data_IF_537422761977
#
_entry.id   IF_537422761977
#
_cell.length_a   1.000
_cell.length_b   1.000
_cell.length_c   1.000
_cell.angle_alpha   90.00
_cell.angle_beta   90.00
_cell.angle_gamma   90.00
#
_symmetry.space_group_name_H-M   'P 1'
#
loop_
_entity.id
_entity.type
_entity.pdbx_description
1 polymer ?
#
# COMPACT_ATOMS: atom_id res chain seq x y z
N UNK A 1 25.78 26.71 -56.90
CA UNK A 1 25.95 27.17 -55.28
C UNK A 1 24.45 26.99 -54.62
N UNK A 2 24.35 26.01 -53.92
CA UNK A 2 22.93 25.61 -53.32
C UNK A 2 23.26 25.49 -52.13
N UNK A 3 22.74 26.29 -50.96
CA UNK A 3 23.31 26.80 -50.01
C UNK A 3 21.70 25.76 -49.17
N UNK A 4 22.30 24.62 -48.69
CA UNK A 4 21.95 24.28 -47.78
C UNK A 4 21.64 24.53 -46.40
N UNK A 5 20.22 25.17 -45.78
CA UNK A 5 20.19 25.73 -44.46
C UNK A 5 19.88 24.19 -43.63
N UNK A 6 20.86 23.86 -42.46
CA UNK A 6 21.21 23.21 -41.67
C UNK A 6 19.88 23.64 -40.69
N UNK A 7 18.59 23.13 -40.28
CA UNK A 7 17.58 23.22 -39.19
C UNK A 7 18.03 22.31 -38.38
N UNK A 8 18.20 23.05 -36.95
CA UNK A 8 18.69 22.14 -35.89
C UNK A 8 17.26 21.74 -35.28
N UNK A 9 17.44 20.57 -35.71
CA UNK A 9 15.94 19.54 -34.92
C UNK A 9 15.65 19.81 -32.93
N UNK A 10 15.44 20.89 -32.51
CA UNK A 10 15.08 20.99 -31.22
C UNK A 10 14.44 20.07 -30.80
N UNK A 11 15.39 19.11 -30.08
CA UNK A 11 14.60 17.94 -29.19
C UNK A 11 13.86 18.47 -27.96
N UNK A 12 12.36 18.90 -27.95
CA UNK A 12 12.28 19.23 -26.97
C UNK A 12 11.97 17.47 -26.08
N UNK A 13 12.87 17.73 -24.57
CA UNK A 13 12.92 17.05 -23.48
C UNK A 13 11.46 17.58 -23.12
N UNK A 14 10.21 16.57 -23.57
CA UNK A 14 9.25 17.12 -22.53
C UNK A 14 9.37 16.01 -21.14
N UNK A 15 9.91 16.71 -19.86
CA UNK A 15 10.45 16.40 -18.53
C UNK A 15 8.91 15.80 -17.76
N UNK A 16 8.76 14.80 -17.68
CA UNK A 16 7.36 14.62 -17.67
C UNK A 16 7.22 15.46 -16.08
N UNK A 17 6.35 15.99 -15.81
CA UNK A 17 6.13 16.76 -14.66
C UNK A 17 5.43 15.84 -13.59
N UNK A 18 6.44 16.11 -12.56
CA UNK A 18 5.98 15.18 -11.20
C UNK A 18 4.23 15.69 -10.55
N UNK A 19 3.27 14.73 -10.85
CA UNK A 19 2.39 15.77 -10.26
C UNK A 19 2.44 15.25 -8.59
N UNK A 20 2.15 16.24 -7.66
CA UNK A 20 1.58 15.85 -6.67
C UNK A 20 0.23 16.75 -6.03
N UNK A 21 -0.79 16.26 -5.87
CA UNK A 21 -1.81 16.85 -5.61
C UNK A 21 -2.20 16.32 -4.47
N UNK A 22 -2.96 16.96 -3.58
CA UNK A 22 -3.46 16.83 -2.32
C UNK A 22 -5.16 17.05 -2.48
N UNK A 23 -5.88 16.18 -2.27
CA UNK A 23 -7.41 16.10 -2.15
C UNK A 23 -7.80 15.99 -1.26
N UNK A 24 -8.75 16.80 -0.31
CA UNK A 24 -9.53 16.52 0.50
C UNK A 24 -11.22 16.12 0.35
N UNK A 25 -11.33 14.89 1.02
CA UNK A 25 -12.85 14.66 0.46
C UNK A 25 -13.84 14.84 1.77
N UNK A 26 -14.87 15.49 1.77
CA UNK A 26 -16.16 15.46 2.85
C UNK A 26 -16.07 14.80 3.80
N UNK A 27 -16.12 13.85 4.77
CA UNK A 27 -16.35 13.61 5.60
C UNK A 27 -17.72 12.95 5.63
N UNK A 28 -17.70 11.77 5.69
CA UNK A 28 -19.05 10.95 5.91
C UNK A 28 -18.93 9.52 7.28
N UNK A 29 -18.89 10.14 8.65
CA UNK A 29 -19.35 9.04 9.12
C UNK A 29 -20.66 8.97 9.47
N UNK A 30 -22.05 9.87 8.71
CA UNK A 30 -22.78 9.56 8.86
C UNK A 30 -23.51 8.12 8.31
N UNK A 31 -24.68 7.69 8.98
CA UNK A 31 -25.06 6.61 8.86
C UNK A 31 -25.40 6.22 7.50
N UNK A 32 -25.05 5.26 6.54
CA UNK A 32 -25.40 5.02 5.16
C UNK A 32 -26.96 5.08 5.05
N UNK A 33 -27.58 6.06 4.77
CA UNK A 33 -29.40 5.51 4.65
C UNK A 33 -29.87 4.46 3.10
N UNK A 34 -28.71 4.28 2.45
CA UNK A 34 -28.61 3.09 1.76
C UNK A 34 -27.53 2.13 1.74
N UNK A 35 -27.21 0.91 2.11
CA UNK A 35 -26.58 -0.09 2.02
C UNK A 35 -25.70 -0.47 1.18
N UNK A 36 -25.10 0.05 0.74
CA UNK A 36 -23.98 -0.26 -0.16
C UNK A 36 -23.20 -1.51 0.19
N UNK A 37 -23.16 -2.31 -0.02
CA UNK A 37 -22.13 -3.92 0.49
C UNK A 37 -21.64 -4.05 -1.40
N UNK A 38 -20.55 -4.23 -0.65
CA UNK A 38 -19.44 -4.81 -1.59
C UNK A 38 -20.03 -6.78 -1.44
N UNK A 39 -20.02 -7.04 -2.75
CA UNK A 39 -20.31 -9.00 -2.79
C UNK A 39 -18.94 -9.39 -2.72
N UNK A 40 -19.13 -10.43 -1.81
CA UNK A 40 -18.00 -11.67 -1.94
C UNK A 40 -17.84 -11.81 -3.28
N UNK A 41 -16.96 -12.10 -3.52
CA UNK A 41 -16.54 -13.41 -4.51
C UNK A 41 -16.31 -14.74 -4.12
N UNK A 42 -17.33 -15.36 -4.61
CA UNK A 42 -17.67 -16.89 -4.17
C UNK A 42 -15.45 -17.81 -3.55
N UNK A 43 -15.78 -18.33 -2.67
CA UNK A 43 -14.76 -19.24 -2.87
C UNK A 43 -14.54 -20.25 -3.64
N UNK A 44 -16.03 -20.56 -4.69
CA UNK A 44 -15.33 -21.64 -5.62
C UNK A 44 -14.75 -20.88 -7.04
N UNK A 45 -15.48 -19.75 -6.68
CA UNK A 45 -14.70 -18.91 -7.93
C UNK A 45 -13.52 -18.29 -7.88
N UNK A 46 -13.23 -18.18 -6.77
CA UNK A 46 -11.81 -17.46 -6.35
C UNK A 46 -10.72 -18.31 -4.88
N UNK A 47 -10.35 -19.75 -5.09
CA UNK A 47 -10.02 -20.51 -3.45
C UNK A 47 -8.42 -19.72 -2.69
N UNK A 48 -9.00 -19.83 -1.70
CA UNK A 48 -7.52 -19.10 -0.76
C UNK A 48 -6.65 -20.55 -1.11
N UNK A 49 -5.45 -19.69 -1.82
CA UNK A 49 -3.87 -20.80 -1.96
C UNK A 49 -3.30 -20.31 -0.88
N UNK A 50 -3.33 -20.98 0.62
CA UNK A 50 -2.31 -20.90 1.04
C UNK A 50 -0.83 -21.17 1.00
N UNK A 51 0.18 -20.35 0.77
CA UNK A 51 1.65 -20.36 0.27
C UNK A 51 2.71 -20.13 0.91
N UNK A 52 3.80 -20.62 1.60
CA UNK A 52 4.83 -20.63 2.05
C UNK A 52 6.04 -20.22 1.22
N UNK A 53 6.61 -19.02 0.98
CA UNK A 53 7.49 -18.28 0.14
C UNK A 53 8.45 -18.45 0.98
N UNK A 54 9.96 -19.15 0.32
CA UNK A 54 11.18 -19.17 1.03
C UNK A 54 12.22 -18.38 0.76
N UNK A 55 12.31 -17.53 1.97
CA UNK A 55 12.85 -16.32 1.53
C UNK A 55 14.80 -16.63 1.65
N UNK A 56 15.63 -15.38 0.62
CA UNK A 56 16.81 -15.99 1.07
C UNK A 56 17.47 -16.73 1.82
N UNK A 57 17.31 -16.55 3.49
CA UNK A 57 17.58 -17.23 4.75
C UNK A 57 16.91 -18.00 4.93
N UNK A 58 16.19 -19.00 4.28
CA UNK A 58 16.04 -20.14 4.57
C UNK A 58 14.38 -20.10 5.18
N UNK A 59 14.11 -19.05 6.06
CA UNK A 59 12.65 -18.71 6.57
C UNK A 59 11.78 -18.61 5.41
N UNK A 60 10.26 -18.94 6.11
CA UNK A 60 9.18 -19.36 5.18
C UNK A 60 8.16 -18.09 5.47
N UNK A 61 8.00 -17.12 4.59
CA UNK A 61 6.95 -16.22 4.48
C UNK A 61 5.61 -16.44 4.14
N UNK A 62 4.84 -16.64 5.07
CA UNK A 62 3.16 -16.62 4.73
C UNK A 62 2.64 -16.01 3.70
N UNK A 63 1.67 -16.20 3.21
CA UNK A 63 0.89 -15.31 2.03
C UNK A 63 -0.59 -16.27 1.43
N UNK A 64 -1.20 -15.74 1.72
CA UNK A 64 -2.77 -16.24 1.38
C UNK A 64 -3.04 -15.58 -0.35
N UNK A 65 -2.94 -16.43 -1.20
CA UNK A 65 -3.33 -15.92 -1.98
C UNK A 65 -4.50 -16.28 -3.22
N UNK A 66 -5.35 -15.41 -3.70
CA UNK A 66 -6.85 -15.70 -4.66
C UNK A 66 -6.35 -15.35 -6.08
N UNK A 67 -6.58 -15.90 -7.28
CA UNK A 67 -6.85 -15.30 -8.41
C UNK A 67 -8.33 -15.67 -8.40
N UNK A 68 -8.94 -14.21 -9.45
CA UNK A 68 -10.06 -14.13 -10.29
C UNK A 68 -10.19 -15.74 -11.07
N UNK A 69 -11.33 -15.92 -11.10
CA UNK A 69 -11.48 -17.03 -12.44
C UNK A 69 -10.95 -16.93 -13.82
N UNK A 70 -10.62 -17.76 -14.20
CA UNK A 70 -10.11 -17.67 -15.89
C UNK A 70 -8.24 -18.19 -15.67
N UNK A 71 -7.84 -17.96 -16.60
CA UNK A 71 -6.20 -18.37 -17.33
C UNK A 71 -5.97 -17.66 -16.86
N UNK A 72 -5.67 -16.07 -17.33
CA UNK A 72 -5.12 -14.86 -16.56
C UNK A 72 -4.50 -14.98 -18.32
N UNK A 73 -3.29 -13.67 -18.35
CA UNK A 73 -2.52 -13.52 -17.23
C UNK A 73 -3.47 -12.12 -16.93
N UNK A 74 -3.38 -11.90 -15.06
CA UNK A 74 -4.25 -10.73 -14.44
C UNK A 74 -3.46 -10.10 -14.00
N UNK A 75 -3.32 -9.29 -13.55
CA UNK A 75 -2.60 -7.71 -12.94
C UNK A 75 -2.58 -8.36 -11.76
N UNK A 76 -2.00 -7.51 -10.65
CA UNK A 76 -1.80 -8.69 -9.50
C UNK A 76 -1.94 -7.22 -8.01
N UNK A 77 -2.16 -7.52 -7.06
CA UNK A 77 -1.91 -6.46 -5.93
C UNK A 77 -1.56 -7.37 -4.67
N UNK A 78 -0.50 -6.95 -4.26
CA UNK A 78 -0.11 -8.01 -3.03
C UNK A 78 -0.30 -6.08 -1.84
N UNK A 79 -0.90 -7.30 -0.50
CA UNK A 79 -1.38 -6.50 0.37
C UNK A 79 -0.60 -6.70 2.13
N UNK A 80 -0.37 -5.68 2.25
CA UNK A 80 0.90 -5.79 3.69
C UNK A 80 0.05 -4.84 4.73
N UNK A 81 0.02 -5.74 5.55
CA UNK A 81 -1.03 -5.64 7.01
C UNK A 81 -0.19 -4.63 7.85
N UNK A 82 -0.83 -3.99 8.78
CA UNK A 82 -0.62 -3.23 9.82
C UNK A 82 0.43 -3.84 11.16
N UNK A 83 1.14 -3.08 11.67
CA UNK A 83 1.66 -3.81 12.96
C UNK A 83 1.17 -4.83 14.02
N UNK A 84 1.44 -5.91 14.33
CA UNK A 84 2.72 -5.98 14.24
C UNK A 84 3.38 -6.93 12.97
N UNK A 85 4.50 -6.96 12.53
CA UNK A 85 4.22 -8.51 11.52
C UNK A 85 4.06 -9.81 12.16
N UNK A 86 4.49 -10.76 11.22
CA UNK A 86 4.27 -12.41 12.10
C UNK A 86 2.79 -12.78 12.02
N UNK A 87 2.11 -12.45 11.63
CA UNK A 87 0.17 -12.41 11.81
C UNK A 87 0.26 -14.09 11.42
N UNK A 88 1.40 -14.43 10.58
CA UNK A 88 0.64 -16.47 10.65
C UNK A 88 -0.28 -16.22 9.16
N UNK A 89 -0.19 -17.98 9.00
CA UNK A 89 -1.10 -18.07 7.79
C UNK A 89 -2.47 -17.55 8.01
N UNK A 90 -2.81 -18.41 9.41
CA UNK A 90 -4.80 -18.17 10.40
C UNK A 90 -4.92 -17.09 9.39
N UNK A 91 -4.13 -15.73 10.56
CA UNK A 91 -4.62 -14.49 10.46
C UNK A 91 -5.06 -14.13 8.61
N UNK A 92 -4.10 -14.57 7.74
CA UNK A 92 -3.92 -13.92 6.40
C UNK A 92 -4.99 -14.18 5.40
N UNK A 93 -5.59 -15.95 6.02
CA UNK A 93 -6.59 -16.67 5.28
C UNK A 93 -8.02 -16.39 5.80
N UNK A 94 -7.96 -16.08 7.05
CA UNK A 94 -9.61 -15.06 7.62
C UNK A 94 -9.83 -13.38 7.05
N UNK A 95 -8.36 -12.68 6.48
CA UNK A 95 -8.25 -11.42 5.94
C UNK A 95 -8.83 -11.99 4.82
N UNK A 96 -7.86 -12.62 3.70
CA UNK A 96 -8.24 -13.17 2.22
C UNK A 96 -10.01 -13.39 2.38
N UNK A 97 -10.69 -13.40 3.55
CA UNK A 97 -12.39 -14.31 2.97
C UNK A 97 -13.09 -13.31 3.56
N UNK A 98 -12.74 -12.26 4.08
CA UNK A 98 -13.18 -10.73 4.55
C UNK A 98 -13.00 -10.46 6.00
N UNK A 99 -12.43 -11.12 6.85
CA UNK A 99 -12.34 -10.70 8.06
C UNK A 99 -11.55 -8.83 8.59
N UNK A 100 -10.87 -8.52 8.18
CA UNK A 100 -10.06 -7.71 8.13
C UNK A 100 -9.53 -7.24 6.58
N UNK A 101 -9.95 -5.68 6.04
CA UNK A 101 -9.77 -5.31 5.06
C UNK A 101 -10.11 -6.06 4.32
N UNK A 102 -11.54 -7.12 4.05
CA UNK A 102 -11.88 -8.06 3.03
C UNK A 102 -12.62 -6.87 1.94
N UNK A 103 -13.16 -5.96 2.63
CA UNK A 103 -13.83 -5.69 1.10
C UNK A 103 -12.68 -4.83 0.46
N UNK A 104 -11.62 -4.50 0.55
CA UNK A 104 -10.05 -4.41 -0.32
C UNK A 104 -9.87 -5.34 -0.92
N UNK A 105 -9.69 -6.68 -0.44
CA UNK A 105 -9.75 -7.68 -1.45
C UNK A 105 -10.36 -8.04 -2.46
N UNK A 106 -11.99 -8.29 -1.81
CA UNK A 106 -13.23 -8.09 -2.38
C UNK A 106 -13.29 -7.44 -3.77
N UNK A 107 -12.98 -6.59 -3.55
CA UNK A 107 -12.97 -5.42 -4.49
C UNK A 107 -12.07 -5.21 -5.96
N UNK A 108 -10.61 -5.95 -5.31
CA UNK A 108 -10.19 -5.88 -6.18
C UNK A 108 -9.69 -7.43 -7.14
N UNK A 109 -10.56 -8.33 -6.31
CA UNK A 109 -11.17 -9.51 -6.93
C UNK A 109 -12.22 -9.30 -8.04
N UNK A 110 -13.29 -8.43 -7.74
CA UNK A 110 -14.37 -8.02 -9.21
C UNK A 110 -13.77 -7.43 -9.93
N UNK A 111 -12.24 -6.58 -9.89
CA UNK A 111 -12.04 -6.18 -11.15
C UNK A 111 -10.72 -6.68 -11.50
N UNK A 112 -10.85 -8.06 -11.49
CA UNK A 112 -10.05 -9.07 -12.16
C UNK A 112 -8.63 -9.61 -11.78
N UNK A 113 -8.04 -8.69 -10.34
CA UNK A 113 -6.62 -8.82 -9.98
C UNK A 113 -6.72 -10.32 -9.28
N UNK A 114 -5.41 -10.60 -9.21
CA UNK A 114 -4.75 -11.55 -8.48
C UNK A 114 -4.73 -10.49 -7.22
N UNK A 115 -5.18 -10.99 -5.93
CA UNK A 115 -4.85 -10.55 -4.58
C UNK A 115 -4.02 -11.73 -4.03
N UNK A 116 -2.85 -10.76 -3.24
CA UNK A 116 -1.81 -11.60 -2.41
C UNK A 116 -1.83 -10.92 -1.00
N UNK A 117 -2.40 -11.59 0.19
CA UNK A 117 -2.46 -10.84 1.30
C UNK A 117 -0.74 -11.86 2.21
N UNK A 118 0.31 -10.82 2.36
CA UNK A 118 1.47 -11.27 2.66
C UNK A 118 1.77 -10.79 4.08
N UNK A 119 2.81 -11.75 5.08
CA UNK A 119 2.69 -11.24 6.07
C UNK A 119 4.29 -11.27 5.78
N UNK A 120 5.43 -10.60 6.88
CA UNK A 120 6.86 -10.23 6.53
C UNK A 120 7.15 -10.24 8.05
N UNK A 121 8.32 -10.60 8.45
CA UNK A 121 8.99 -10.61 9.84
C UNK A 121 8.96 -9.22 10.21
N UNK A 122 9.17 -9.38 11.45
CA UNK A 122 9.69 -8.36 12.59
C UNK A 122 8.68 -7.35 12.89
N UNK A 123 8.17 -6.50 13.68
CA UNK A 123 7.20 -5.63 14.27
C UNK A 123 7.72 -4.73 14.80
N UNK A 124 7.22 -3.46 15.17
CA UNK A 124 7.52 -1.80 15.83
C UNK A 124 8.41 -1.75 16.93
N UNK A 125 8.05 -2.82 17.87
CA UNK A 125 8.96 -3.23 19.35
C UNK A 125 10.08 -3.98 18.98
N UNK A 126 10.46 -4.84 17.63
CA UNK A 126 11.76 -5.15 17.60
C UNK A 126 12.63 -4.48 16.88
N UNK A 127 11.88 -3.26 16.46
CA UNK A 127 12.67 -2.33 15.80
C UNK A 127 13.07 -1.47 16.91
N UNK A 128 12.45 -1.27 18.03
CA UNK A 128 12.44 0.51 18.90
C UNK A 128 13.58 -0.46 19.65
N UNK A 129 13.81 -2.03 19.56
CA UNK A 129 15.07 -2.66 20.80
C UNK A 129 16.38 -3.00 19.55
N UNK A 130 16.27 -3.65 18.78
CA UNK A 130 17.37 -3.52 18.15
C UNK A 130 18.19 -2.48 17.37
N UNK A 131 19.22 -1.82 17.28
CA UNK A 131 20.00 -1.44 16.62
C UNK A 131 19.73 -1.25 15.00
N UNK A 132 18.75 -0.15 14.46
CA UNK A 132 17.78 0.11 13.64
C UNK A 132 17.66 -0.43 12.19
N UNK A 133 18.69 -1.53 11.99
CA UNK A 133 19.03 -1.98 10.29
C UNK A 133 18.71 -3.36 10.21
N UNK A 134 18.22 -4.25 11.23
CA UNK A 134 18.13 -5.91 10.87
C UNK A 134 16.72 -6.24 10.34
N UNK A 135 16.01 -5.46 11.61
CA UNK A 135 14.28 -5.48 11.87
C UNK A 135 13.83 -4.65 10.63
N UNK A 136 13.80 -4.27 10.11
CA UNK A 136 14.05 -3.23 8.68
C UNK A 136 14.37 -3.84 7.92
N UNK A 137 15.48 -4.16 7.46
CA UNK A 137 15.73 -5.26 6.08
C UNK A 137 15.27 -6.19 5.98
N UNK A 138 15.07 -7.22 7.24
CA UNK A 138 14.54 -8.40 6.91
C UNK A 138 12.72 -8.42 6.27
N UNK A 139 12.38 -7.56 6.79
CA UNK A 139 11.06 -7.10 6.36
C UNK A 139 10.82 -6.44 4.74
N UNK A 140 11.66 -5.50 4.58
CA UNK A 140 11.97 -5.67 3.07
C UNK A 140 12.52 -6.70 2.37
N UNK A 141 13.00 -7.45 2.85
CA UNK A 141 13.55 -8.55 1.88
C UNK A 141 12.38 -9.79 1.96
N UNK A 142 11.64 -9.98 2.34
CA UNK A 142 10.37 -10.62 2.90
C UNK A 142 9.45 -10.06 1.85
N UNK A 143 9.10 -8.82 1.60
CA UNK A 143 8.29 -7.81 1.04
C UNK A 143 9.16 -8.20 -0.35
N UNK A 144 10.31 -8.09 -0.71
CA UNK A 144 10.71 -8.54 -2.03
C UNK A 144 10.57 -9.73 -2.50
N UNK A 145 11.00 -10.90 -1.55
CA UNK A 145 10.29 -12.00 -1.80
C UNK A 145 9.15 -12.28 -2.45
N UNK A 146 8.23 -12.10 -1.11
CA UNK A 146 6.51 -11.92 -2.15
C UNK A 146 6.60 -11.65 -3.12
N UNK A 147 7.18 -10.15 -3.42
CA UNK A 147 6.87 -9.38 -5.11
C UNK A 147 7.26 -10.79 -6.32
N UNK A 148 8.68 -11.33 -5.82
CA UNK A 148 9.06 -11.70 -7.03
C UNK A 148 7.93 -13.32 -7.27
N UNK A 149 7.89 -13.78 -5.83
CA UNK A 149 6.82 -14.62 -6.58
C UNK A 149 6.21 -14.37 -7.18
N UNK A 150 5.31 -13.75 -6.51
CA UNK A 150 4.08 -13.39 -7.25
C UNK A 150 3.81 -12.46 -8.92
N UNK A 151 5.02 -12.12 -8.90
CA UNK A 151 5.53 -11.62 -10.52
C UNK A 151 5.65 -12.94 -11.16
N UNK A 152 6.09 -13.96 -10.54
CA UNK A 152 6.66 -15.29 -11.22
C UNK A 152 5.49 -16.10 -11.09
N UNK A 153 4.28 -16.04 -10.72
CA UNK A 153 2.84 -16.75 -10.91
C UNK A 153 2.50 -16.88 -12.49
N UNK A 154 2.05 -18.22 -13.18
CA UNK A 154 2.25 -18.20 -14.14
C UNK A 154 0.97 -17.54 -15.01
N UNK A 155 -0.02 -17.16 -14.46
CA UNK A 155 -1.35 -16.10 -14.23
C UNK A 155 -1.36 -14.84 -13.88
N UNK A 156 -0.47 -14.21 -13.41
CA UNK A 156 -0.02 -12.76 -13.54
C UNK A 156 0.85 -11.89 -14.36
N UNK A 157 0.88 -11.06 -14.89
CA UNK A 157 0.88 -10.22 -15.57
C UNK A 157 2.19 -9.00 -15.04
N UNK A 158 3.74 -10.04 -15.41
CA UNK A 158 4.97 -9.35 -14.49
C UNK A 158 4.77 -8.11 -13.90
N UNK A 159 4.69 -6.94 -15.12
CA UNK A 159 4.36 -6.17 -15.09
C UNK A 159 3.46 -5.02 -14.62
N UNK A 160 2.78 -5.72 -14.15
CA UNK A 160 0.97 -5.06 -13.81
C UNK A 160 0.81 -5.27 -12.06
N UNK A 161 1.99 -5.20 -11.32
CA UNK A 161 2.23 -6.18 -10.15
C UNK A 161 1.65 -4.63 -9.40
N UNK A 162 1.04 -4.51 -8.27
CA UNK A 162 0.84 -3.18 -7.46
C UNK A 162 1.60 -3.89 -5.68
N UNK A 163 1.53 -2.93 -5.27
CA UNK A 163 1.36 -2.82 -3.60
C UNK A 163 0.59 -2.22 -2.98
N UNK A 164 0.09 -2.43 -2.05
CA UNK A 164 -0.86 -1.95 -0.98
C UNK A 164 -0.27 -2.22 0.09
N UNK A 165 0.01 -1.52 1.55
CA UNK A 165 0.20 -1.60 2.73
C UNK A 165 -0.21 -0.10 3.44
N UNK A 166 -0.70 -0.82 4.77
CA UNK A 166 -1.47 -0.08 6.10
C UNK A 166 -0.50 0.19 6.80
N UNK A 167 -0.62 1.10 7.29
CA UNK A 167 0.06 1.77 8.80
C UNK A 167 2.01 1.07 8.36
N UNK A 168 1.84 0.52 9.87
CA UNK A 168 3.50 -0.34 9.44
C UNK A 168 3.95 -1.16 8.12
N UNK A 169 2.76 -1.38 7.36
CA UNK A 169 3.30 -1.89 5.97
C UNK A 169 3.06 -1.16 5.17
N UNK A 170 2.24 0.57 5.07
CA UNK A 170 2.78 1.71 4.18
C UNK A 170 4.44 1.82 4.65
N UNK A 171 4.76 1.81 6.08
CA UNK A 171 6.20 2.25 5.85
C UNK A 171 6.43 1.08 4.89
N UNK A 172 6.37 -0.14 4.88
CA UNK A 172 7.19 -1.46 4.14
C UNK A 172 6.27 -1.09 3.00
N UNK A 173 5.56 -1.14 2.25
CA UNK A 173 5.24 -0.54 0.78
C UNK A 173 6.14 0.66 -0.12
N UNK A 174 6.52 1.68 1.04
CA UNK A 174 7.53 2.83 0.30
C UNK A 174 9.36 2.59 0.57
N UNK A 175 9.36 1.58 1.40
CA UNK A 175 10.58 0.76 1.38
C UNK A 175 10.60 -0.08 -0.43
N UNK A 176 9.78 -0.81 -0.45
CA UNK A 176 9.37 -1.79 -1.56
C UNK A 176 9.41 -1.26 -2.83
N UNK A 177 8.80 0.08 -2.78
CA UNK A 177 8.99 1.33 -3.71
C UNK A 177 10.48 1.64 -4.42
N UNK A 178 11.10 1.98 -3.05
CA UNK A 178 12.19 2.02 -3.51
C UNK A 178 13.17 0.95 -4.02
N UNK A 179 12.84 -0.41 -3.86
CA UNK A 179 13.98 -1.46 -4.14
C UNK A 179 13.82 -1.95 -5.20
N UNK A 180 12.37 -1.72 -5.83
CA UNK A 180 11.38 -3.08 -6.80
C UNK A 180 11.30 -2.08 -7.77
N UNK A 181 12.09 -1.11 -8.81
CA UNK A 181 10.93 -0.58 -9.73
C UNK A 181 10.46 -0.38 -11.19
N UNK A 182 10.32 -2.06 -11.05
CA UNK A 182 9.34 -2.39 -11.60
C UNK A 182 7.65 -2.38 -11.13
N UNK A 183 7.50 -1.80 -9.90
CA UNK A 183 5.94 -2.10 -9.66
C UNK A 183 5.66 -1.12 -10.44
N UNK A 184 3.80 -1.46 -10.58
CA UNK A 184 2.96 -0.84 -11.19
C UNK A 184 2.59 0.60 -10.33
N UNK A 185 1.98 0.25 -9.67
CA UNK A 185 1.59 1.54 -8.15
C UNK A 185 1.97 1.44 -6.79
N UNK A 186 2.18 2.35 -6.06
CA UNK A 186 1.98 1.59 -4.69
C UNK A 186 0.77 2.75 -4.19
N UNK A 187 0.03 1.59 -2.97
CA UNK A 187 -0.58 2.57 -2.00
C UNK A 187 -0.55 2.36 -0.78
N UNK A 188 -0.22 3.80 0.26
CA UNK A 188 0.12 3.54 1.27
C UNK A 188 -0.76 4.47 2.06
N UNK A 189 -1.73 3.17 2.71
CA UNK A 189 -2.85 3.35 3.64
C UNK A 189 -2.70 3.72 4.94
N UNK A 190 -3.15 4.95 5.59
CA UNK A 190 -2.82 5.42 6.74
C UNK A 190 -1.19 4.89 7.28
N UNK A 191 -0.06 5.47 7.00
CA UNK A 191 1.12 4.89 6.63
C UNK A 191 1.61 5.75 7.87
N UNK A 192 2.71 4.37 8.48
CA UNK A 192 3.38 5.01 9.53
C UNK A 192 5.17 4.79 8.96
N UNK A 193 5.58 6.09 7.96
CA UNK A 193 7.20 6.38 7.32
C UNK A 193 8.04 6.12 7.87
N UNK A 194 8.16 5.55 9.58
CA UNK A 194 8.93 6.09 10.78
C UNK A 194 10.57 6.14 9.72
N UNK A 195 10.86 4.31 9.66
CA UNK A 195 12.16 4.58 8.89
C UNK A 195 12.50 4.72 7.85
N UNK A 196 11.16 4.64 6.71
CA UNK A 196 11.06 5.32 5.61
C UNK A 196 12.00 6.92 5.66
N UNK A 197 11.23 7.52 6.31
CA UNK A 197 11.79 8.99 6.58
C UNK A 197 12.71 9.67 7.66
N UNK A 198 13.32 8.11 8.24
CA UNK A 198 14.31 8.69 9.07
C UNK A 198 14.15 9.37 10.38
N UNK A 199 12.38 8.77 10.83
CA UNK A 199 12.50 9.52 11.88
C UNK A 199 13.19 8.97 13.33
N UNK A 200 13.28 10.25 13.91
CA UNK A 200 14.14 9.60 15.36
C UNK A 200 13.03 9.52 16.42
N UNK A 201 12.83 7.54 17.13
CA UNK A 201 12.26 7.67 18.00
C UNK A 201 12.99 8.05 19.39
N UNK A 202 11.65 8.12 20.61
CA UNK A 202 12.05 8.24 21.70
C UNK A 202 13.28 7.15 22.06
N UNK A 203 14.28 7.78 22.76
CA UNK A 203 15.49 6.74 23.04
C UNK A 203 14.24 5.74 24.49
N UNK A 204 13.32 6.01 25.17
CA UNK A 204 12.56 5.99 26.50
C UNK A 204 11.66 4.88 26.11
N UNK A 205 11.42 4.64 24.72
CA UNK A 205 10.39 3.39 23.96
C UNK A 205 9.02 4.38 24.45
N UNK A 206 8.95 5.63 24.96
CA UNK A 206 7.68 6.55 25.20
C UNK A 206 7.31 6.33 23.30
N UNK A 207 5.65 6.68 23.41
CA UNK A 207 5.02 7.36 22.12
C UNK A 207 5.27 8.75 21.23
N UNK A 208 6.21 8.22 20.30
CA UNK A 208 6.44 9.76 20.35
C UNK A 208 4.93 10.75 19.59
N UNK A 209 5.37 12.11 19.73
CA UNK A 209 4.22 13.04 19.36
C UNK A 209 4.54 12.96 17.78
N UNK A 210 3.49 12.63 16.85
CA UNK A 210 4.10 12.54 15.42
C UNK A 210 3.90 13.98 14.70
N UNK A 211 3.09 14.78 15.46
CA UNK A 211 2.84 15.81 14.91
C UNK A 211 4.05 17.40 15.09
N UNK A 212 5.24 16.27 16.11
CA UNK A 212 6.47 17.67 16.52
C UNK A 212 7.56 16.97 15.64
N UNK A 213 7.72 15.36 15.34
CA UNK A 213 8.36 14.86 14.62
C UNK A 213 8.44 15.20 13.26
N UNK A 214 9.89 15.33 12.96
CA UNK A 214 10.23 15.70 11.08
C UNK A 214 10.59 14.44 10.49
N UNK A 215 11.10 14.54 9.38
CA UNK A 215 11.67 13.86 8.25
C UNK A 215 13.09 14.06 8.56
N UNK A 216 14.33 13.09 8.59
CA UNK A 216 15.74 13.04 8.33
C UNK A 216 16.06 13.49 6.83
N UNK A 217 16.31 14.73 6.50
CA UNK A 217 16.58 14.96 4.99
C UNK A 217 17.22 14.22 4.06
N UNK A 218 18.50 13.77 4.47
CA UNK A 218 19.18 12.77 4.16
C UNK A 218 18.41 10.77 3.69
N UNK A 219 18.26 10.51 4.78
CA UNK A 219 17.57 9.37 4.57
C UNK A 219 16.25 9.28 3.76
N UNK A 220 15.22 9.97 3.90
CA UNK A 220 14.43 10.65 3.16
C UNK A 220 14.77 10.69 1.56
N UNK A 221 15.52 11.31 1.13
CA UNK A 221 16.36 11.79 -0.01
C UNK A 221 16.56 10.76 -0.98
N UNK A 222 17.77 9.44 0.43
CA UNK A 222 18.19 8.73 -0.26
C UNK A 222 17.56 7.85 -0.95
N UNK A 223 16.62 6.99 -0.04
CA UNK A 223 15.14 6.36 0.41
C UNK A 223 14.08 6.63 -1.03
N UNK A 224 13.72 7.98 -1.26
CA UNK A 224 12.96 8.42 -2.46
C UNK A 224 13.92 8.26 -3.42
N UNK A 225 14.70 8.84 -3.76
CA UNK A 225 15.32 8.64 -5.11
C UNK A 225 14.92 7.57 -6.15
N UNK A 226 15.28 6.56 -5.43
CA UNK A 226 14.57 5.55 -6.58
C UNK A 226 13.62 4.92 -7.02
N UNK A 227 12.35 5.78 -6.35
CA UNK A 227 11.14 5.28 -6.74
C UNK A 227 10.87 5.77 -8.25
N UNK A 228 9.89 4.82 -9.05
CA UNK A 228 9.63 5.00 -10.09
C UNK A 228 8.32 5.50 -10.59
N UNK A 229 7.40 4.66 -9.74
CA UNK A 229 6.13 3.96 -9.64
C UNK A 229 5.23 5.68 -9.36
N UNK A 230 3.70 5.65 -9.49
CA UNK A 230 2.99 6.90 -8.78
C UNK A 230 2.69 6.12 -7.76
N UNK A 231 2.51 6.84 -6.39
CA UNK A 231 2.31 6.60 -5.23
C UNK A 231 0.70 7.56 -4.49
N UNK A 232 0.24 6.31 -4.25
CA UNK A 232 -1.47 6.90 -3.66
C UNK A 232 -1.28 6.68 -2.49
N UNK A 233 -1.16 8.32 -1.50
CA UNK A 233 -1.29 8.26 0.25
C UNK A 233 -3.27 8.50 0.54
N UNK A 234 -3.58 7.75 1.45
CA UNK A 234 -4.77 7.98 1.97
C UNK A 234 -4.82 7.42 3.50
N UNK A 235 -5.19 9.11 3.75
CA UNK A 235 -5.37 9.32 5.70
C UNK A 235 -6.63 9.73 6.08
N UNK A 236 -6.83 9.49 7.11
CA UNK A 236 -8.17 10.53 7.51
C UNK A 236 -7.68 11.29 8.89
N UNK A 237 -8.69 12.04 9.24
CA UNK A 237 -8.55 13.33 9.60
C UNK A 237 -8.55 13.00 11.41
N UNK A 238 -8.76 12.01 11.75
CA UNK A 238 -8.96 11.25 12.97
C UNK A 238 -7.95 10.28 12.87
N UNK A 239 -7.47 10.29 12.52
CA UNK A 239 -5.85 9.30 12.12
C UNK A 239 -4.97 10.42 12.44
N UNK A 240 -4.93 9.77 14.18
CA UNK A 240 -2.79 10.27 15.02
C UNK A 240 -1.96 10.57 13.68
N UNK A 241 -1.60 9.42 12.49
CA UNK A 241 -0.97 9.44 11.76
C UNK A 241 -0.86 10.26 10.62
N UNK A 242 -1.71 11.08 10.22
CA UNK A 242 -2.01 12.19 9.33
C UNK A 242 -1.12 13.40 9.12
N UNK A 243 0.11 13.78 10.22
CA UNK A 243 0.65 14.28 10.12
C UNK A 243 2.07 13.66 9.37
N UNK A 244 2.24 12.22 9.86
CA UNK A 244 3.10 11.46 8.75
C UNK A 244 3.02 11.13 7.53
N UNK A 245 1.78 10.94 7.04
CA UNK A 245 1.14 10.69 5.63
C UNK A 245 1.21 12.11 5.08
N UNK A 246 1.08 13.31 5.82
CA UNK A 246 1.21 14.38 4.97
C UNK A 246 2.79 15.05 4.39
N UNK A 247 3.83 14.46 5.65
CA UNK A 247 5.30 14.63 5.56
C UNK A 247 5.61 13.92 4.37
N UNK A 248 5.26 12.32 4.02
CA UNK A 248 5.70 11.70 2.90
C UNK A 248 5.56 11.68 1.65
N UNK A 249 3.90 12.63 1.65
CA UNK A 249 3.80 13.42 0.34
C UNK A 249 4.73 14.62 0.17
N UNK A 250 5.09 15.03 1.40
CA UNK A 250 5.91 16.42 0.99
C UNK A 250 7.44 15.90 0.21
N UNK A 251 7.39 15.26 0.76
CA UNK A 251 9.18 14.57 0.59
C UNK A 251 9.01 14.16 -0.53
N UNK A 252 7.92 13.21 -0.92
CA UNK A 252 8.08 12.27 -2.50
C UNK A 252 7.64 13.92 -3.24
N UNK A 253 6.94 14.59 -3.34
CA UNK A 253 6.79 15.97 -3.94
C UNK A 253 7.91 16.38 -4.28
N UNK A 254 8.43 17.20 -3.06
CA UNK A 254 9.99 18.14 -3.23
C UNK A 254 10.97 17.40 -4.55
N UNK A 255 11.04 15.92 -4.17
CA UNK A 255 11.86 15.20 -4.40
C UNK A 255 11.42 14.37 -6.21
N UNK A 256 10.32 15.71 -6.33
CA UNK A 256 9.54 15.32 -7.95
C UNK A 256 9.22 13.55 -8.37
N UNK A 257 8.32 13.16 -7.09
CA UNK A 257 7.86 12.22 -7.75
C UNK A 257 6.42 12.43 -8.11
N UNK A 258 5.59 11.36 -8.70
CA UNK A 258 3.92 11.33 -8.84
C UNK A 258 3.60 11.12 -7.79
N UNK A 259 2.60 11.92 -7.16
CA UNK A 259 1.92 11.13 -5.51
C UNK A 259 0.75 12.16 -5.46
N UNK A 260 0.04 11.43 -4.66
CA UNK A 260 -1.21 11.99 -4.61
C UNK A 260 -1.59 11.42 -3.04
N UNK A 261 -2.15 12.74 -2.57
CA UNK A 261 -2.47 12.49 -1.00
C UNK A 261 -3.97 12.82 -0.90
N UNK A 262 -4.57 12.10 -0.48
CA UNK A 262 -5.83 11.79 -0.28
C UNK A 262 -6.65 12.47 1.44
N UNK A 263 -7.16 12.95 1.75
CA UNK A 263 -7.80 12.96 2.45
C UNK A 263 -9.10 13.33 3.06
N UNK A 264 -9.38 12.30 3.90
CA UNK A 264 -10.94 11.71 4.32
C UNK A 264 -11.43 12.19 6.01
N UNK A 265 -12.17 13.65 5.90
CA UNK A 265 -12.89 13.82 6.95
C UNK A 265 -13.14 12.77 7.54
N UNK A 266 -12.83 12.83 9.37
CA UNK A 266 -13.65 11.98 9.81
C UNK A 266 -13.00 10.40 9.73
N UNK A 267 -11.82 10.38 9.27
CA UNK A 267 -11.53 8.61 8.48
C UNK A 267 -10.61 8.67 9.89
N UNK A 268 -10.48 7.24 10.19
CA UNK A 268 -10.37 7.21 11.50
C UNK A 268 -8.64 6.01 10.52
N UNK A 269 -7.76 5.42 11.35
CA UNK A 269 -7.05 4.56 11.37
C UNK A 269 -7.15 3.51 10.49
N UNK A 270 -8.24 2.90 10.51
CA UNK A 270 -8.08 1.38 10.02
C UNK A 270 -9.41 1.83 8.82
N UNK A 271 -10.27 3.03 8.31
CA UNK A 271 -11.17 3.65 7.33
C UNK A 271 -10.97 2.46 5.95
N UNK A 272 -9.50 2.69 6.08
CA UNK A 272 -8.70 2.69 4.31
C UNK A 272 -8.67 1.06 4.29
N UNK A 273 -9.03 0.20 5.42
CA UNK A 273 -9.31 -1.08 4.92
C UNK A 273 -10.88 -1.79 4.30
N UNK A 274 -11.63 -0.13 4.70
CA UNK A 274 -13.22 -0.66 4.78
C UNK A 274 -13.61 -1.05 6.40
N UNK A 275 -13.12 -0.66 7.25
CA UNK A 275 -13.00 -1.14 8.75
C UNK A 275 -13.33 0.33 9.50
N UNK A 276 -14.39 0.76 9.87
CA UNK A 276 -14.51 2.05 10.78
C UNK A 276 -14.33 1.77 12.32
N UNK A 277 -13.03 0.66 12.41
CA UNK A 277 -13.00 0.79 13.77
C UNK A 277 -14.08 0.13 15.00
N UNK A 278 -15.22 -0.01 14.18
CA UNK A 278 -16.57 -0.78 14.85
C UNK A 278 -16.17 -2.16 14.90
N UNK A 279 -15.92 -3.22 15.87
CA UNK A 279 -16.91 -4.48 16.15
C UNK A 279 -18.12 -4.18 15.65
N UNK A 280 -18.45 -4.86 14.39
CA UNK A 280 -19.97 -5.06 13.60
C UNK A 280 -19.83 -6.80 14.05
N UNK A 281 -20.24 -7.26 15.09
CA UNK A 281 -20.51 -8.70 15.04
C UNK A 281 -21.70 -9.21 14.46
N UNK A 282 -22.31 -8.11 13.82
CA UNK A 282 -23.74 -8.39 13.59
C UNK A 282 -24.05 -8.12 12.43
N UNK A 283 -23.02 -8.09 11.15
CA UNK A 283 -23.11 -7.75 9.52
C UNK A 283 -22.69 -9.13 9.42
N UNK A 284 -23.89 -9.40 8.12
CA UNK A 284 -23.16 -10.59 7.48
C UNK A 284 -22.14 -9.98 6.22
N UNK A 285 -21.46 -11.41 6.23
CA UNK A 285 -20.46 -11.41 5.40
C UNK A 285 -20.72 -10.76 3.77
N UNK A 286 -20.09 -9.74 3.60
CA UNK A 286 -20.16 -8.66 3.10
C UNK A 286 -20.29 -7.30 3.74
N UNK A 287 -19.38 -6.32 3.86
CA UNK A 287 -19.42 -5.44 4.63
C UNK A 287 -20.33 -3.65 3.73
N UNK A 288 -21.00 -3.28 4.78
CA UNK A 288 -21.71 -2.43 4.42
C UNK A 288 -20.15 -1.23 4.93
N UNK A 289 -20.14 -0.68 3.69
CA UNK A 289 -18.74 0.13 3.76
C UNK A 289 -19.41 1.81 4.22
N UNK A 290 -18.82 2.86 5.14
CA UNK A 290 -19.06 4.10 5.04
C UNK A 290 -18.81 5.24 3.78
N UNK A 291 -19.60 5.80 3.40
CA UNK A 291 -19.42 6.53 2.15
C UNK A 291 -17.31 6.92 1.80
N UNK A 292 -17.52 7.48 2.76
CA UNK A 292 -16.24 8.08 2.85
C UNK A 292 -14.82 6.60 2.56
N UNK A 293 -15.29 5.24 3.20
CA UNK A 293 -14.22 4.14 3.08
C UNK A 293 -14.63 3.55 1.71
N UNK A 294 -15.60 3.31 1.20
CA UNK A 294 -16.17 3.12 -0.17
C UNK A 294 -15.78 4.10 -1.32
N UNK A 295 -15.57 5.78 -1.04
CA UNK A 295 -14.59 6.52 -2.10
C UNK A 295 -13.34 5.91 -1.99
N UNK A 296 -12.78 6.03 -0.82
CA UNK A 296 -11.25 5.79 -1.05
C UNK A 296 -10.73 3.97 -1.34
N UNK A 297 -11.74 3.41 -1.61
CA UNK A 297 -11.90 2.08 -2.39
C UNK A 297 -11.34 2.27 -3.65
N UNK A 298 -12.64 2.92 -4.16
CA UNK A 298 -12.98 2.85 -5.53
C UNK A 298 -11.65 4.02 -5.59
N UNK A 299 -11.56 4.94 -5.50
CA UNK A 299 -9.99 5.84 -5.78
C UNK A 299 -9.31 4.84 -6.04
N UNK A 300 -9.31 4.01 -5.28
CA UNK A 300 -7.58 3.17 -4.65
C UNK A 300 -7.91 2.24 -6.21
N UNK A 301 -8.99 1.65 -6.44
CA UNK A 301 -8.47 0.77 -7.62
C UNK A 301 -8.91 1.32 -9.29
N UNK A 302 -8.95 2.75 -8.73
CA UNK A 302 -9.32 3.26 -10.24
C UNK A 302 -7.50 3.88 -10.54
N UNK A 303 -7.15 4.41 -9.28
CA UNK A 303 -5.15 4.65 -9.48
C UNK A 303 -4.41 3.20 -9.51
N UNK A 304 -4.92 2.57 -9.39
CA UNK A 304 -3.80 0.85 -9.39
C UNK A 304 -4.40 0.39 -10.86
N UNK A 305 -5.20 0.68 -11.11
CA UNK A 305 -5.83 0.89 -12.63
C UNK A 305 -5.20 1.56 -13.61
N UNK A 306 -5.13 2.77 -13.51
CA UNK A 306 -4.93 3.89 -14.05
C UNK A 306 -3.30 3.36 -15.09
N UNK A 307 -2.61 3.23 -16.21
CA UNK A 307 -1.95 3.39 -17.56
C UNK A 307 -0.90 4.48 -16.38
N UNK A 308 0.42 3.62 -16.81
CA UNK A 308 1.65 4.35 -16.50
C UNK A 308 2.06 5.21 -17.80
#
# INVERSE_FOLDING_TARGET
MINRWLIPALLACLAAVAHAEITRHPGSNEAVPDKQYIHVVSESDSPVMQTWIKAKDGVYIAAAVRKPKGNGPFPAIILFHGAPGGRGMDQLVGWSRGDHGGPVWERFLQEGYVVAVADYRGGPWNLVNTPSSTGAVTAIDDGITVIDYVQNLPYVKRNEVSVYGVSLGGNLAMFLASRVPTLHAVVAGAPAPIWFLGYKLNPDGSRPDFSAMKPDPVVSKENIAPIRMPVLIIVGTEDRLLPMGTALHDELARNGKSVRLEIYEHGYHDFVLGNQGQKRDDLPRGEILLPGALDALELTVKFVKAPR
#
